data_IF_133710263713
#
_entry.id   IF_133710263713
#
_cell.length_a   1.000
_cell.length_b   1.000
_cell.length_c   1.000
_cell.angle_alpha   90.00
_cell.angle_beta   90.00
_cell.angle_gamma   90.00
#
_symmetry.space_group_name_H-M   'P 1'
#
loop_
_entity.id
_entity.type
_entity.pdbx_description
1 polymer ?
#
# COMPACT_ATOMS: atom_id res chain seq x y z
N UNK A 1 -18.42 -7.43 38.08
CA UNK A 1 -17.91 -6.65 36.62
C UNK A 1 -16.43 -6.70 37.05
N UNK A 2 -16.18 -7.86 35.75
CA UNK A 2 -14.83 -7.77 35.39
C UNK A 2 -14.30 -6.74 34.72
N UNK A 3 -13.50 -5.94 35.23
CA UNK A 3 -12.70 -4.76 34.01
C UNK A 3 -12.37 -5.57 33.26
N UNK A 4 -13.15 -5.36 31.49
CA UNK A 4 -12.22 -5.46 30.45
C UNK A 4 -10.45 -4.92 30.74
N UNK A 5 -9.89 -5.86 30.80
CA UNK A 5 -8.49 -5.13 30.73
C UNK A 5 -8.34 -4.99 29.35
N UNK A 6 -7.56 -3.32 29.24
CA UNK A 6 -7.61 -3.12 27.66
C UNK A 6 -6.95 -4.08 27.12
N UNK A 7 -7.10 -4.74 25.93
CA UNK A 7 -6.39 -5.61 25.17
C UNK A 7 -5.18 -4.25 24.48
N UNK A 8 -4.10 -4.09 24.71
CA UNK A 8 -2.91 -3.49 24.20
C UNK A 8 -2.75 -4.06 23.18
N UNK A 9 -3.40 -3.83 22.18
CA UNK A 9 -3.30 -4.27 20.72
C UNK A 9 -1.74 -3.91 20.53
N UNK A 10 -1.84 -5.07 20.60
CA UNK A 10 0.39 -5.41 19.92
C UNK A 10 0.87 -3.90 19.03
N UNK A 11 2.64 -3.31 19.74
CA UNK A 11 2.90 -2.38 19.49
C UNK A 11 2.97 -2.48 17.76
N UNK A 12 3.36 -3.71 17.43
CA UNK A 12 3.58 -4.29 15.92
C UNK A 12 2.63 -3.87 14.82
N UNK A 13 1.15 -4.25 15.15
CA UNK A 13 -0.29 -3.68 14.55
C UNK A 13 0.06 -2.42 14.69
N UNK A 14 -0.29 -1.64 15.84
CA UNK A 14 0.00 -0.38 15.31
C UNK A 14 1.27 0.29 14.24
N UNK A 15 2.36 0.06 14.30
CA UNK A 15 3.16 -0.05 13.60
C UNK A 15 3.12 -0.11 11.88
N UNK A 16 2.20 -1.93 11.83
CA UNK A 16 2.05 -2.01 10.25
C UNK A 16 1.14 -1.11 10.12
N UNK A 17 -0.18 -0.32 10.86
CA UNK A 17 -1.12 0.15 10.49
C UNK A 17 -0.64 1.56 9.79
N UNK A 18 0.22 1.92 10.80
CA UNK A 18 0.73 3.50 10.73
C UNK A 18 1.82 3.75 9.23
N UNK A 19 2.49 2.69 9.01
CA UNK A 19 3.47 2.10 7.89
C UNK A 19 2.48 1.90 6.49
N UNK A 20 1.43 0.89 6.91
CA UNK A 20 1.00 0.79 5.46
C UNK A 20 -0.10 2.15 5.28
N UNK A 21 -0.51 3.23 6.21
CA UNK A 21 -0.76 4.44 5.75
C UNK A 21 -0.33 5.40 5.67
N UNK A 22 0.87 5.90 5.85
CA UNK A 22 2.28 6.56 5.10
C UNK A 22 2.86 5.71 3.78
N UNK A 23 2.88 4.55 3.50
CA UNK A 23 2.94 4.12 2.12
C UNK A 23 1.78 4.24 0.78
N UNK A 24 0.94 4.60 1.82
CA UNK A 24 -0.60 4.64 1.10
C UNK A 24 -0.38 6.36 0.47
N UNK A 25 -0.03 7.24 1.00
CA UNK A 25 -0.21 8.67 1.43
C UNK A 25 0.75 8.67 -0.01
N UNK A 26 2.07 8.31 0.42
CA UNK A 26 3.36 7.94 -0.51
C UNK A 26 3.23 7.55 -2.08
N UNK A 27 2.36 6.94 -2.03
CA UNK A 27 1.58 6.42 -3.63
C UNK A 27 0.96 7.27 -4.19
N UNK A 28 -0.14 7.62 -3.19
CA UNK A 28 -1.27 8.70 -3.70
C UNK A 28 -0.75 10.12 -4.35
N UNK A 29 0.41 10.54 -3.17
CA UNK A 29 1.46 11.53 -3.66
C UNK A 29 2.27 11.46 -4.84
N UNK A 30 2.87 10.38 -5.13
CA UNK A 30 3.22 9.92 -6.18
C UNK A 30 2.90 10.02 -7.25
N UNK A 31 1.23 9.44 -7.80
CA UNK A 31 0.38 9.52 -8.48
C UNK A 31 -0.18 10.59 -9.03
N UNK A 32 -0.22 11.27 -7.56
CA UNK A 32 -0.56 12.78 -7.77
C UNK A 32 0.96 13.90 -8.83
N UNK A 33 1.89 13.85 -8.00
CA UNK A 33 2.83 13.88 -8.87
C UNK A 33 2.94 13.67 -9.79
N UNK A 34 2.83 12.61 -11.06
CA UNK A 34 2.69 12.09 -12.32
C UNK A 34 1.66 12.51 -12.71
N UNK A 35 0.60 12.99 -12.63
CA UNK A 35 -0.57 13.49 -13.26
C UNK A 35 -0.30 14.71 -13.31
N UNK A 36 0.58 16.23 -12.72
CA UNK A 36 0.67 17.19 -12.61
C UNK A 36 1.89 17.67 -13.53
N UNK A 37 2.87 16.17 -13.30
CA UNK A 37 3.99 16.37 -14.54
C UNK A 37 3.81 16.07 -15.92
N UNK A 38 2.85 15.83 -16.00
CA UNK A 38 2.05 14.86 -16.89
C UNK A 38 1.38 16.27 -17.75
N UNK A 39 0.75 17.07 -16.78
CA UNK A 39 -0.44 18.11 -17.33
C UNK A 39 0.32 19.11 -17.78
N UNK A 40 2.05 18.99 -17.52
CA UNK A 40 3.00 20.31 -17.55
C UNK A 40 4.16 19.56 -17.97
N UNK A 41 4.01 18.84 -19.37
CA UNK A 41 5.00 18.16 -20.08
C UNK A 41 6.81 18.04 -19.37
N UNK A 42 6.80 17.70 -18.19
CA UNK A 42 7.65 17.64 -17.61
C UNK A 42 8.85 16.27 -18.19
N UNK A 43 9.94 16.41 -18.29
CA UNK A 43 10.87 15.18 -18.47
C UNK A 43 10.53 14.00 -18.51
N UNK A 44 11.03 13.34 -19.88
CA UNK A 44 10.66 11.47 -19.70
C UNK A 44 11.31 10.90 -18.56
N UNK A 45 12.45 11.42 -18.14
CA UNK A 45 13.35 11.16 -17.71
C UNK A 45 12.94 10.89 -16.01
N UNK A 46 12.23 12.96 -15.92
CA UNK A 46 11.69 12.66 -14.73
C UNK A 46 10.27 11.83 -14.25
N UNK A 47 9.58 12.05 -15.42
CA UNK A 47 8.36 11.06 -15.27
C UNK A 47 8.33 9.70 -15.36
N UNK A 48 9.84 9.13 -15.94
CA UNK A 48 10.20 7.31 -16.03
C UNK A 48 10.34 7.06 -14.26
N UNK A 49 11.28 8.15 -13.19
CA UNK A 49 12.02 8.34 -12.21
C UNK A 49 10.12 7.88 -11.20
N UNK A 50 9.29 8.74 -11.48
CA UNK A 50 8.30 8.91 -10.50
C UNK A 50 7.56 7.56 -10.70
N UNK A 51 7.12 6.96 -11.91
CA UNK A 51 7.20 5.80 -12.27
C UNK A 51 7.81 4.63 -11.48
N UNK A 52 8.94 4.47 -11.81
CA UNK A 52 9.60 3.85 -10.98
C UNK A 52 9.90 4.03 -9.38
N UNK A 53 9.59 5.00 -8.99
CA UNK A 53 8.95 4.88 -7.25
C UNK A 53 8.04 4.32 -6.81
N UNK A 54 6.97 4.80 -7.86
CA UNK A 54 5.61 4.23 -7.55
C UNK A 54 5.09 2.82 -7.94
N UNK A 55 5.86 2.06 -8.41
CA UNK A 55 6.17 0.58 -8.84
C UNK A 55 6.96 0.23 -7.24
N UNK A 56 7.89 0.74 -6.95
CA UNK A 56 8.93 0.03 -5.56
C UNK A 56 7.11 0.70 -4.62
N UNK A 57 7.01 1.54 -4.31
CA UNK A 57 5.89 2.25 -3.28
C UNK A 57 5.07 1.31 -3.27
N UNK A 58 4.63 0.75 -4.06
CA UNK A 58 2.96 -0.04 -4.28
C UNK A 58 3.75 -1.38 -3.76
N UNK A 59 5.13 -2.19 -4.59
CA UNK A 59 5.09 -3.40 -4.11
C UNK A 59 5.34 -2.95 -2.33
N UNK A 60 5.66 -1.88 -1.68
CA UNK A 60 5.97 -2.54 -0.34
C UNK A 60 5.00 -1.81 0.43
N UNK A 61 3.76 -1.22 -0.16
CA UNK A 61 2.77 -1.50 0.22
C UNK A 61 1.73 -2.49 0.16
N UNK A 62 2.08 -3.46 -0.83
CA UNK A 62 1.23 -4.99 -1.14
C UNK A 62 2.11 -5.46 -0.21
N UNK A 63 3.27 -5.72 0.12
CA UNK A 63 3.94 -6.36 1.35
C UNK A 63 3.68 -6.43 2.39
N UNK A 64 4.11 -4.80 3.10
CA UNK A 64 3.37 -4.54 4.71
C UNK A 64 2.04 -4.54 4.46
N UNK A 65 1.10 -4.48 3.52
CA UNK A 65 -0.46 -5.20 3.77
C UNK A 65 -0.88 -5.96 3.76
N UNK A 66 -0.04 -7.36 3.24
CA UNK A 66 -0.12 -8.41 3.10
C UNK A 66 0.17 -9.13 4.73
N UNK A 67 1.63 -8.54 5.24
CA UNK A 67 1.67 -8.71 6.50
C UNK A 67 1.07 -8.42 7.26
N UNK A 68 -0.07 -7.22 7.42
CA UNK A 68 -0.97 -6.63 8.55
C UNK A 68 -1.85 -7.69 8.42
N UNK A 69 -2.44 -8.18 7.31
CA UNK A 69 -3.41 -8.99 6.79
C UNK A 69 -3.23 -10.06 7.84
N UNK A 70 -1.80 -10.64 7.60
CA UNK A 70 -1.77 -12.53 8.14
C UNK A 70 -1.36 -11.73 9.72
N UNK A 71 -1.22 -11.10 10.14
CA UNK A 71 -1.36 -10.64 11.57
C UNK A 71 -2.56 -10.52 12.23
N UNK A 72 -3.56 -10.07 11.62
CA UNK A 72 -4.95 -9.62 11.97
C UNK A 72 -5.55 -11.04 12.00
N UNK A 73 -5.98 -11.63 10.88
CA UNK A 73 -6.26 -12.82 10.83
C UNK A 73 -5.62 -13.83 11.96
N UNK A 74 -4.28 -13.84 12.37
CA UNK A 74 -3.82 -14.71 13.20
C UNK A 74 -4.39 -14.23 14.48
N UNK A 75 -4.17 -13.15 14.75
CA UNK A 75 -5.09 -12.82 16.11
C UNK A 75 -6.71 -13.02 16.01
N UNK A 76 -7.34 -12.66 14.42
CA UNK A 76 -8.63 -12.88 14.63
C UNK A 76 -9.31 -14.60 15.07
N UNK A 77 -8.28 -15.08 14.53
CA UNK A 77 -8.45 -17.29 14.56
C UNK A 77 -8.10 -17.33 16.44
N UNK A 78 -6.96 -16.36 16.78
CA UNK A 78 -6.85 -16.68 18.33
C UNK A 78 -7.61 -16.10 19.23
N UNK A 79 -8.48 -14.77 18.97
CA UNK A 79 -9.37 -14.75 20.01
C UNK A 79 -10.63 -14.95 19.82
N UNK A 80 -10.55 -15.59 18.43
CA UNK A 80 -12.37 -15.84 18.13
C UNK A 80 -13.15 -14.50 18.23
N UNK A 81 -12.62 -13.07 18.07
CA UNK A 81 -13.36 -11.83 17.47
C UNK A 81 -13.59 -11.85 16.73
N UNK A 82 -14.62 -11.62 15.70
CA UNK A 82 -14.82 -11.30 14.56
C UNK A 82 -14.81 -9.89 14.70
N UNK A 83 -14.45 -9.04 15.71
CA UNK A 83 -13.91 -7.54 15.34
C UNK A 83 -12.83 -7.14 14.46
N UNK A 84 -11.83 -8.06 14.40
CA UNK A 84 -10.43 -8.11 13.75
C UNK A 84 -11.00 -8.54 12.38
N UNK A 85 -12.22 -9.21 11.60
CA UNK A 85 -12.24 -8.77 10.66
C UNK A 85 -12.41 -7.70 9.76
N UNK A 86 -12.74 -6.90 9.88
CA UNK A 86 -12.90 -5.49 9.87
C UNK A 86 -11.18 -4.83 9.08
N UNK A 87 -10.47 -5.23 10.23
CA UNK A 87 -8.75 -5.02 10.30
C UNK A 87 -8.65 -5.78 8.99
N UNK A 88 -8.68 -6.74 9.20
CA UNK A 88 -8.07 -7.95 8.19
C UNK A 88 -8.11 -7.40 6.42
N UNK A 89 -9.91 -6.96 6.51
CA UNK A 89 -10.42 -6.29 5.39
C UNK A 89 -9.47 -4.95 4.53
N UNK A 90 -9.61 -4.70 5.48
CA UNK A 90 -9.24 -3.37 5.28
C UNK A 90 -7.30 -3.10 4.71
N UNK A 91 -6.66 -4.11 4.94
CA UNK A 91 -5.46 -4.85 4.71
C UNK A 91 -5.35 -5.36 3.54
N UNK A 92 -6.74 -6.35 3.23
CA UNK A 92 -6.92 -7.13 1.52
C UNK A 92 -7.12 -5.71 0.80
N UNK A 93 -7.71 -4.95 0.68
CA UNK A 93 -7.82 -3.36 0.21
C UNK A 93 -6.17 -2.68 -0.74
N UNK A 94 -5.87 -2.71 0.82
CA UNK A 94 -4.47 -2.23 0.63
C UNK A 94 -3.67 -2.84 -0.08
N UNK A 95 -3.87 -4.41 0.09
CA UNK A 95 -2.62 -5.10 -0.81
C UNK A 95 -3.10 -5.11 -2.50
N UNK A 96 -4.86 -4.69 -2.82
CA UNK A 96 -4.80 -4.94 -4.13
C UNK A 96 -4.88 -3.55 -5.00
N UNK A 97 -4.74 -2.31 -3.81
CA UNK A 97 -4.32 -1.01 -4.26
C UNK A 97 -2.60 -0.78 -4.69
N UNK A 98 -1.95 -1.63 -3.45
CA UNK A 98 -0.90 -1.79 -3.75
C UNK A 98 -0.35 -2.54 -5.18
N UNK A 99 -0.99 -3.71 -5.43
CA UNK A 99 -0.29 -4.53 -6.59
C UNK A 99 -0.87 -3.54 -7.88
N UNK A 100 -2.30 -3.18 -8.19
CA UNK A 100 -3.07 -2.02 -9.19
C UNK A 100 -1.68 -1.03 -9.37
N UNK A 101 -1.01 -0.57 -8.11
CA UNK A 101 -0.21 1.01 -8.72
C UNK A 101 1.09 0.26 -9.30
N UNK A 102 1.69 -1.02 -8.49
CA UNK A 102 2.82 -1.57 -8.95
C UNK A 102 2.62 -1.82 -10.86
N UNK A 103 1.33 -2.61 -10.71
CA UNK A 103 0.95 -3.33 -12.17
C UNK A 103 0.90 -2.00 -13.19
N UNK A 104 -0.40 -1.08 -13.01
CA UNK A 104 -0.08 -0.03 -13.67
C UNK A 104 1.06 1.31 -13.94
N UNK A 105 2.21 1.23 -13.25
CA UNK A 105 3.16 1.14 -13.12
C UNK A 105 3.96 0.59 -13.86
N UNK A 106 4.35 -0.86 -14.01
CA UNK A 106 4.62 -1.47 -15.12
C UNK A 106 4.03 -1.13 -16.47
N UNK A 107 2.92 -1.19 -16.53
CA UNK A 107 2.35 -1.45 -17.65
C UNK A 107 2.74 0.48 -18.45
N UNK A 108 2.84 1.06 -17.85
CA UNK A 108 3.55 2.36 -18.20
C UNK A 108 4.78 2.01 -18.59
N UNK A 109 5.69 2.17 -17.61
CA UNK A 109 7.14 1.41 -18.18
C UNK A 109 7.45 0.96 -19.42
N UNK A 110 6.23 -0.58 -19.77
CA UNK A 110 6.52 -1.24 -20.73
C UNK A 110 6.54 -0.49 -22.47
N UNK A 111 5.09 0.42 -21.87
CA UNK A 111 4.69 1.27 -22.82
C UNK A 111 5.16 2.13 -23.62
N UNK A 112 6.43 2.99 -22.34
CA UNK A 112 7.36 3.58 -22.88
C UNK A 112 8.62 3.33 -23.05
N UNK A 113 9.33 2.07 -22.85
CA UNK A 113 10.31 1.30 -23.62
C UNK A 113 9.86 0.24 -24.54
N UNK A 114 8.45 0.15 -25.03
CA UNK A 114 8.24 -0.01 -26.43
C UNK A 114 8.12 0.74 -27.46
N UNK A 115 8.46 2.16 -27.36
CA UNK A 115 7.83 3.41 -28.00
C UNK A 115 9.19 3.78 -28.13
N UNK A 116 10.26 3.94 -27.31
CA UNK A 116 11.87 3.92 -27.61
C UNK A 116 12.64 3.33 -29.46
N UNK A 117 12.65 4.54 -30.15
CA UNK A 117 13.06 3.88 -31.21
C UNK A 117 14.20 3.23 -31.86
#
# INVERSE_FOLDING_TARGET
MGLAKPERKPLIVLLVKRTAVFLLAVCALLVFIYAIGTAQDFLDSTQSFIIRGLSAIGLLLAVGSAYGFAIDIWIAVASRATRHLFGALSYLVLVFIGLGAAAFSAFLLSAIAGNAP
#
